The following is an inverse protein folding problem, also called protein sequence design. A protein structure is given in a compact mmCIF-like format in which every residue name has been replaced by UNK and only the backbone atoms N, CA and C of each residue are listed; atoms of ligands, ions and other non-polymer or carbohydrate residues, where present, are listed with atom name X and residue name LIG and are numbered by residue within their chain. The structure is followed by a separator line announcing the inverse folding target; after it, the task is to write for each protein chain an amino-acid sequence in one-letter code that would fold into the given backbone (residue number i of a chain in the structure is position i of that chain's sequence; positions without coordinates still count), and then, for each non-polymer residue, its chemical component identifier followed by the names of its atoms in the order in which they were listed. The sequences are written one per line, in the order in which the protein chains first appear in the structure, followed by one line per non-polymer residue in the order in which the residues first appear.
data_IF_340636319713
#
_entry.id   IF_340636319713
#
_cell.length_a   1.000
_cell.length_b   1.000
_cell.length_c   1.000
_cell.angle_alpha   90.00
_cell.angle_beta   90.00
_cell.angle_gamma   90.00
#
_symmetry.space_group_name_H-M   'P 1'
#
loop_
_entity.id
_entity.type
_entity.pdbx_description
1 polymer ?
#
# COMPACT_ATOMS: atom_id res chain seq x y z
N UNK A 1 -8.49 -28.65 -68.10
CA UNK A 1 -9.59 -28.91 -68.61
C UNK A 1 -10.42 -28.07 -68.16
N UNK A 2 -10.87 -26.78 -69.58
CA UNK A 2 -11.69 -26.11 -69.53
C UNK A 2 -13.47 -25.95 -68.92
N UNK A 3 -14.20 -24.98 -68.26
CA UNK A 3 -15.95 -25.48 -68.39
C UNK A 3 -16.04 -24.54 -66.94
N UNK A 4 -16.26 -23.44 -66.99
CA UNK A 4 -17.46 -23.15 -67.44
C UNK A 4 -18.98 -23.19 -67.12
N UNK A 5 -19.95 -22.82 -66.16
CA UNK A 5 -20.11 -21.63 -67.13
C UNK A 5 -21.03 -20.87 -65.27
N UNK A 6 -22.23 -19.29 -65.85
CA UNK A 6 -22.42 -18.28 -64.96
C UNK A 6 -24.00 -18.72 -65.07
N UNK A 7 -24.22 -17.84 -63.99
CA UNK A 7 -25.55 -17.03 -64.08
C UNK A 7 -26.94 -17.78 -63.80
N UNK A 8 -28.00 -16.76 -63.91
CA UNK A 8 -28.59 -16.38 -62.64
C UNK A 8 -30.22 -16.41 -62.06
N UNK A 9 -30.35 -15.65 -60.79
CA UNK A 9 -31.51 -15.30 -60.52
C UNK A 9 -31.45 -15.01 -59.28
N UNK A 10 -31.77 -12.92 -59.87
CA UNK A 10 -32.04 -12.09 -59.06
C UNK A 10 -33.75 -12.23 -58.80
N UNK A 11 -34.19 -12.01 -57.03
CA UNK A 11 -35.08 -11.25 -57.00
C UNK A 11 -35.03 -10.83 -56.05
N UNK A 12 -35.78 -9.56 -55.92
CA UNK A 12 -35.41 -8.39 -55.35
C UNK A 12 -36.74 -8.24 -54.21
N UNK A 13 -36.55 -7.05 -53.40
CA UNK A 13 -37.65 -6.65 -52.51
C UNK A 13 -38.21 -6.68 -51.30
N UNK A 14 -39.19 -5.94 -50.08
CA UNK A 14 -38.12 -5.53 -49.24
C UNK A 14 -39.31 -6.42 -47.81
N UNK A 15 -38.67 -5.48 -46.87
CA UNK A 15 -39.26 -5.38 -45.76
C UNK A 15 -38.32 -4.82 -44.27
N UNK A 16 -38.21 -3.49 -43.90
CA UNK A 16 -37.92 -3.19 -42.74
C UNK A 16 -38.08 -3.80 -41.94
N UNK A 17 -37.35 -4.12 -40.64
CA UNK A 17 -37.87 -4.42 -39.57
C UNK A 17 -36.77 -3.66 -38.77
N UNK A 18 -37.72 -2.65 -37.80
CA UNK A 18 -37.06 -1.97 -36.57
C UNK A 18 -35.85 -2.19 -36.12
N UNK A 19 -34.73 -1.25 -36.01
CA UNK A 19 -34.06 -1.12 -34.80
C UNK A 19 -34.94 -0.95 -33.52
N UNK A 20 -34.72 -1.55 -33.01
CA UNK A 20 -34.84 -2.01 -31.67
C UNK A 20 -33.81 -2.38 -30.77
N UNK A 21 -32.37 -2.25 -30.60
CA UNK A 21 -30.96 -2.52 -29.96
C UNK A 21 -31.49 -1.77 -28.70
N UNK A 22 -32.02 -2.65 -27.53
CA UNK A 22 -32.16 -2.16 -26.05
C UNK A 22 -30.98 -2.59 -25.95
N UNK A 23 -29.80 -1.31 -25.76
CA UNK A 23 -28.63 -1.56 -24.96
C UNK A 23 -29.06 -1.61 -23.40
N UNK A 24 -29.00 -2.53 -22.60
CA UNK A 24 -29.31 -2.68 -21.46
C UNK A 24 -28.09 -3.02 -21.13
N UNK A 25 -27.10 -1.96 -20.96
CA UNK A 25 -25.85 -1.20 -20.41
C UNK A 25 -26.10 -2.25 -19.06
N UNK A 26 -25.17 -3.26 -18.93
CA UNK A 26 -25.36 -3.43 -16.89
C UNK A 26 -24.94 -2.18 -16.27
N UNK A 27 -25.43 -1.35 -15.71
CA UNK A 27 -25.45 -0.54 -14.72
C UNK A 27 -24.26 -1.59 -13.69
N UNK A 28 -23.17 -1.73 -14.03
CA UNK A 28 -22.19 -2.25 -12.99
C UNK A 28 -21.80 -0.68 -12.09
N UNK A 29 -23.17 -0.85 -11.44
CA UNK A 29 -22.58 0.13 -10.06
C UNK A 29 -21.20 -0.19 -9.15
N UNK A 30 -20.02 0.15 -10.12
CA UNK A 30 -19.07 -0.39 -9.24
C UNK A 30 -19.18 0.45 -8.00
N UNK A 31 -19.36 -0.51 -6.62
CA UNK A 31 -19.15 0.06 -5.74
C UNK A 31 -17.83 0.23 -5.42
N UNK A 32 -17.60 1.60 -5.68
CA UNK A 32 -16.21 2.23 -5.14
C UNK A 32 -15.74 1.11 -4.21
N UNK A 33 -15.17 0.06 -3.57
CA UNK A 33 -14.71 -0.35 -2.80
C UNK A 33 -13.77 0.37 -1.66
N UNK A 34 -14.90 1.49 -1.25
CA UNK A 34 -13.72 2.00 0.00
C UNK A 34 -14.40 2.36 1.07
N UNK A 35 -13.79 1.95 2.12
CA UNK A 35 -14.32 2.00 3.31
C UNK A 35 -14.28 3.82 3.37
N UNK A 36 -14.95 4.54 3.02
CA UNK A 36 -14.87 5.86 3.26
C UNK A 36 -15.40 5.99 4.47
N UNK A 37 -15.15 6.92 5.40
CA UNK A 37 -15.00 7.24 6.86
C UNK A 37 -16.46 7.73 7.15
N UNK A 38 -17.46 7.56 7.77
CA UNK A 38 -18.57 8.50 8.45
C UNK A 38 -18.75 9.88 8.32
N UNK A 39 -17.71 10.68 7.57
CA UNK A 39 -17.48 12.14 8.16
C UNK A 39 -18.51 12.57 7.91
N UNK A 40 -18.60 14.25 8.97
CA UNK A 40 -19.08 14.90 8.91
C UNK A 40 -19.45 15.25 6.95
N UNK A 41 -20.85 15.83 6.53
CA UNK A 41 -21.01 16.43 5.41
C UNK A 41 -20.32 15.86 4.43
N UNK A 42 -19.61 14.64 4.47
CA UNK A 42 -18.82 13.85 3.20
C UNK A 42 -17.71 14.23 2.78
N UNK A 43 -16.83 14.63 3.68
CA UNK A 43 -15.63 14.95 3.40
C UNK A 43 -14.65 13.80 3.85
N UNK A 44 -14.15 13.60 2.28
CA UNK A 44 -13.14 12.19 2.41
C UNK A 44 -11.47 12.49 2.78
N UNK A 45 -11.14 11.48 2.71
CA UNK A 45 -8.74 11.01 2.54
C UNK A 45 -8.77 11.69 1.47
N UNK A 46 -7.86 12.94 0.99
CA UNK A 46 -7.51 13.29 0.26
C UNK A 46 -6.14 12.26 -0.14
N UNK A 47 -5.76 10.64 0.86
CA UNK A 47 -4.97 10.02 0.75
C UNK A 47 -5.46 8.52 0.26
N UNK A 48 -5.21 8.19 -0.83
CA UNK A 48 -5.56 7.31 -1.59
C UNK A 48 -5.45 6.51 -2.73
N UNK A 49 -5.69 6.04 -3.60
CA UNK A 49 -4.90 4.99 -4.63
C UNK A 49 -3.90 5.81 -5.63
N UNK A 50 -3.84 7.17 -5.93
CA UNK A 50 -3.68 7.90 -6.60
C UNK A 50 -2.24 8.47 -6.11
N UNK A 51 -2.61 8.93 -4.60
CA UNK A 51 -1.98 9.56 -3.73
C UNK A 51 -0.56 8.59 -3.64
N UNK A 52 -1.09 6.85 -2.90
CA UNK A 52 -0.10 5.64 -3.39
C UNK A 52 0.57 5.88 -4.44
N UNK A 53 -0.20 5.48 -5.51
CA UNK A 53 0.67 5.49 -7.33
C UNK A 53 1.71 6.60 -7.67
N UNK A 54 1.28 7.68 -7.22
CA UNK A 54 1.93 8.61 -7.52
C UNK A 54 3.35 8.37 -6.65
N UNK A 55 3.52 8.25 -4.60
CA UNK A 55 4.41 8.39 -4.16
C UNK A 55 5.34 6.86 -4.81
N UNK A 56 4.91 5.62 -5.26
CA UNK A 56 5.56 4.87 -5.73
C UNK A 56 6.52 5.35 -7.24
N UNK A 57 5.97 5.96 -7.71
CA UNK A 57 6.64 6.74 -8.89
C UNK A 57 7.96 7.51 -8.43
N UNK A 58 7.51 8.49 -7.31
CA UNK A 58 8.78 9.39 -6.66
C UNK A 58 9.51 8.31 -5.96
N UNK A 59 9.24 7.08 -4.96
CA UNK A 59 9.90 6.51 -4.61
C UNK A 59 10.89 5.77 -5.69
N UNK A 60 10.69 5.43 -6.59
CA UNK A 60 11.20 4.86 -8.01
C UNK A 60 12.69 5.70 -8.50
N UNK A 61 11.57 6.53 -8.44
CA UNK A 61 12.37 7.95 -9.21
C UNK A 61 13.85 8.54 -8.41
N UNK A 62 13.75 8.31 -7.25
CA UNK A 62 14.42 8.83 -5.70
C UNK A 62 15.85 7.33 -5.46
N UNK A 63 15.47 6.12 -6.66
CA UNK A 63 16.63 5.23 -6.56
C UNK A 63 17.71 5.58 -7.33
N UNK A 64 18.83 5.06 -7.17
CA UNK A 64 19.85 4.82 -7.79
C UNK A 64 19.39 4.51 -8.99
N UNK A 65 20.02 4.54 -10.21
CA UNK A 65 20.20 3.94 -11.50
C UNK A 65 20.33 2.30 -11.02
N UNK A 66 21.42 1.80 -10.80
CA UNK A 66 21.67 0.57 -10.42
C UNK A 66 20.92 -0.59 -9.80
N UNK A 67 19.79 0.36 -9.43
CA UNK A 67 18.44 -0.09 -8.32
C UNK A 67 17.44 -0.52 -9.02
N UNK A 68 16.96 0.81 -9.58
CA UNK A 68 16.16 1.26 -10.89
C UNK A 68 15.93 0.25 -11.75
N UNK A 69 17.20 -0.29 -12.52
CA UNK A 69 16.93 -1.36 -13.55
C UNK A 69 16.42 -2.50 -13.11
N UNK A 70 16.42 -2.76 -11.34
CA UNK A 70 15.92 -4.18 -11.15
C UNK A 70 14.53 -3.80 -10.83
N UNK A 71 13.69 -2.68 -10.95
CA UNK A 71 12.23 -1.99 -10.01
C UNK A 71 11.60 -1.51 -11.13
N UNK A 72 9.98 -2.06 -11.15
CA UNK A 72 9.41 -1.66 -12.09
C UNK A 72 9.27 0.08 -12.11
N UNK A 73 9.06 0.71 -12.77
CA UNK A 73 8.55 2.02 -13.50
C UNK A 73 7.33 2.57 -12.42
N UNK A 74 6.38 1.63 -12.46
CA UNK A 74 5.19 1.76 -11.25
C UNK A 74 5.20 0.44 -10.40
N UNK A 75 6.08 0.91 -9.80
CA UNK A 75 6.31 -0.26 -8.54
C UNK A 75 5.52 -1.00 -7.40
N UNK A 76 4.09 -0.06 -7.47
CA UNK A 76 3.16 -0.40 -6.42
C UNK A 76 1.75 -1.03 -7.31
N UNK A 77 1.26 -2.46 -6.67
CA UNK A 77 0.11 -2.19 -7.25
C UNK A 77 -0.83 -2.91 -5.73
N UNK A 78 -2.14 -2.79 -6.30
CA UNK A 78 -3.33 -2.66 -5.06
C UNK A 78 -4.17 -4.02 -5.42
N UNK A 79 -4.23 -4.36 -3.95
CA UNK A 79 -5.32 -5.94 -3.95
C UNK A 79 -6.45 -5.18 -3.42
N UNK A 80 -7.58 -5.74 -3.23
CA UNK A 80 -9.04 -5.58 -3.01
C UNK A 80 -8.91 -5.96 -1.26
N UNK A 81 -7.92 -6.98 -0.83
CA UNK A 81 -8.22 -7.60 0.49
C UNK A 81 -8.51 -6.36 1.63
N UNK A 82 -9.35 -7.11 2.46
CA UNK A 82 -9.27 -6.47 3.71
C UNK A 82 -8.37 -6.49 4.67
N UNK A 83 -7.71 -7.44 4.88
CA UNK A 83 -6.54 -7.71 5.69
C UNK A 83 -5.43 -6.63 5.22
N UNK A 84 -5.19 -6.07 6.39
CA UNK A 84 -3.64 -5.05 6.26
C UNK A 84 -2.50 -6.12 5.43
N UNK A 85 -1.99 -5.60 4.61
CA UNK A 85 -0.50 -6.49 4.08
C UNK A 85 0.16 -5.28 3.12
N UNK A 86 1.03 -5.52 2.88
CA UNK A 86 2.20 -5.36 1.80
C UNK A 86 3.51 -6.30 1.66
N UNK A 87 2.80 -7.21 0.32
CA UNK A 87 3.64 -8.12 -0.22
C UNK A 87 4.49 -7.75 -1.41
N UNK A 88 5.74 -8.01 -1.42
CA UNK A 88 6.76 -8.31 -2.46
C UNK A 88 6.16 -8.84 -3.76
N UNK A 89 5.75 -8.11 -5.30
CA UNK A 89 5.37 -8.14 -6.33
C UNK A 89 6.83 -8.72 -7.09
N UNK A 90 6.42 -10.35 -7.97
CA UNK A 90 7.35 -10.84 -8.92
C UNK A 90 6.62 -11.24 -10.42
N UNK A 91 6.66 -10.94 -11.07
CA UNK A 91 7.16 -11.37 -12.46
C UNK A 91 7.33 -11.85 -13.27
N UNK A 92 8.19 -13.02 -13.38
CA UNK A 92 9.16 -13.53 -14.40
C UNK A 92 8.99 -13.48 -15.65
N UNK A 93 7.59 -13.55 -15.98
CA UNK A 93 7.23 -13.76 -17.50
C UNK A 93 6.95 -12.60 -18.98
N UNK A 94 7.06 -11.04 -17.78
CA UNK A 94 6.56 -9.90 -17.83
C UNK A 94 8.09 -9.29 -18.63
N UNK A 95 7.87 -8.87 -20.14
CA UNK A 95 8.97 -9.02 -20.71
C UNK A 95 10.38 -8.55 -20.22
N UNK A 96 11.45 -8.79 -20.18
CA UNK A 96 12.72 -8.78 -19.77
C UNK A 96 13.03 -7.25 -19.67
N UNK A 97 13.50 -6.61 -18.57
CA UNK A 97 13.75 -7.18 -17.29
C UNK A 97 12.15 -8.14 -16.54
N UNK A 98 12.35 -8.66 -15.55
CA UNK A 98 11.17 -9.03 -14.77
C UNK A 98 11.01 -7.83 -13.73
N UNK A 99 9.04 -7.82 -13.96
CA UNK A 99 8.72 -7.20 -13.04
C UNK A 99 8.71 -7.23 -11.31
N UNK A 100 9.61 -5.99 -10.97
CA UNK A 100 9.69 -6.41 -9.63
C UNK A 100 8.93 -4.95 -9.02
N UNK A 101 7.99 -5.45 -7.63
CA UNK A 101 7.43 -4.48 -6.67
C UNK A 101 7.03 -4.58 -5.61
N UNK A 102 5.75 -4.11 -5.20
CA UNK A 102 4.82 -4.38 -4.00
C UNK A 102 3.30 -4.78 -4.64
N UNK A 103 2.91 -5.71 -3.71
CA UNK A 103 1.16 -5.73 -3.69
C UNK A 103 1.29 -5.04 -2.50
N UNK A 104 -0.21 -4.08 -2.10
CA UNK A 104 -0.56 -3.51 -1.07
C UNK A 104 -2.12 -3.61 -1.18
N UNK A 105 -2.95 -4.10 0.17
CA UNK A 105 -4.17 -4.63 -0.21
C UNK A 105 -4.77 -2.99 0.55
N UNK A 106 -5.88 -2.54 0.11
CA UNK A 106 -7.22 -2.26 0.45
C UNK A 106 -7.06 -1.92 2.03
N UNK A 107 -7.06 -3.20 2.66
CA UNK A 107 -6.73 -2.87 4.02
C UNK A 107 -5.21 -2.07 4.79
N UNK A 108 -4.54 -2.26 4.28
CA UNK A 108 -3.12 -1.62 4.09
C UNK A 108 -3.25 0.02 3.98
N UNK A 109 -4.18 0.94 2.84
CA UNK A 109 -4.63 1.54 2.95
C UNK A 109 -5.19 2.37 4.02
N UNK A 110 -6.32 1.62 4.33
CA UNK A 110 -7.65 2.27 5.47
C UNK A 110 -6.80 2.46 6.84
N UNK A 111 -5.66 0.94 7.09
CA UNK A 111 -5.13 0.96 8.44
C UNK A 111 -3.90 2.47 8.59
N UNK A 112 -3.50 2.66 7.43
CA UNK A 112 -2.67 3.48 7.57
C UNK A 112 -3.37 5.10 7.48
N UNK A 113 -4.13 5.29 7.06
CA UNK A 113 -5.55 6.45 6.91
C UNK A 113 -5.65 6.56 8.39
N UNK A 114 -6.55 5.46 8.68
CA UNK A 114 -6.60 5.56 10.47
C UNK A 114 -5.77 5.60 11.28
N UNK A 115 -4.49 5.19 10.96
CA UNK A 115 -3.21 5.57 12.41
C UNK A 115 -2.83 6.79 12.03
N UNK A 116 -2.57 7.53 10.94
CA UNK A 116 -2.49 8.88 10.38
C UNK A 116 -3.17 9.96 11.35
N UNK A 117 -4.77 9.65 11.05
CA UNK A 117 -5.97 10.35 11.73
C UNK A 117 -5.87 10.34 12.95
N UNK A 118 -5.67 8.99 13.89
CA UNK A 118 -5.62 9.17 14.93
C UNK A 118 -4.50 9.57 15.67
N UNK A 119 -3.17 9.64 14.78
CA UNK A 119 -2.04 10.33 15.70
C UNK A 119 -2.43 12.04 15.01
N UNK A 120 -3.02 12.16 14.67
CA UNK A 120 -3.45 14.16 14.12
C UNK A 120 -3.94 14.08 15.15
N UNK A 121 -5.07 13.23 15.61
CA UNK A 121 -6.49 14.01 16.37
C UNK A 121 -5.87 13.89 17.94
N UNK A 122 -4.79 13.12 18.29
CA UNK A 122 -3.78 12.61 19.03
C UNK A 122 -2.59 14.28 19.53
N UNK A 123 -2.99 15.33 18.96
CA UNK A 123 -2.51 16.41 18.82
C UNK A 123 -3.32 17.51 19.57
N UNK A 124 -4.65 17.49 19.27
CA UNK A 124 -5.93 18.22 20.01
C UNK A 124 -6.07 17.31 21.60
N UNK A 125 -6.26 16.16 21.18
CA UNK A 125 -6.99 15.31 21.97
C UNK A 125 -5.90 14.20 22.59
N UNK A 126 -4.95 14.45 23.85
CA UNK A 126 -3.41 13.24 24.15
C UNK A 126 -4.41 12.58 24.55
N UNK A 127 -3.81 11.23 24.60
CA UNK A 127 -3.81 9.67 24.65
C UNK A 127 -5.20 9.39 23.55
N UNK A 128 -5.46 9.81 22.66
CA UNK A 128 -6.21 9.39 21.59
C UNK A 128 -5.66 8.49 20.86
N UNK A 129 -4.14 8.76 20.31
CA UNK A 129 -3.97 7.61 19.54
C UNK A 129 -3.60 6.05 20.09
N UNK A 130 -3.32 6.37 21.46
CA UNK A 130 -2.79 4.91 22.49
C UNK A 130 -4.36 4.11 22.69
N UNK A 131 -5.56 4.83 22.77
CA UNK A 131 -6.53 4.78 22.57
C UNK A 131 -7.06 3.68 21.50
N UNK A 132 -6.69 3.80 20.03
CA UNK A 132 -7.13 3.52 18.90
C UNK A 132 -6.33 2.49 18.78
N UNK A 133 -4.73 2.36 19.19
CA UNK A 133 -4.00 1.61 19.04
C UNK A 133 -4.49 -0.28 20.08
N UNK A 134 -4.73 0.80 21.22
CA UNK A 134 -5.44 -0.61 22.07
C UNK A 134 -6.73 -1.51 21.42
N UNK A 135 -7.65 0.11 20.61
CA UNK A 135 -8.56 -1.18 19.72
C UNK A 135 -7.78 -1.73 18.50
N UNK A 136 -7.21 -1.34 18.15
CA UNK A 136 -6.40 -2.22 16.45
C UNK A 136 -5.76 -3.19 17.30
N UNK A 137 -5.41 -3.80 18.50
CA UNK A 137 -4.75 -4.78 18.52
C UNK A 137 -6.08 -5.85 19.18
N UNK A 138 -6.85 -5.68 19.09
CA UNK A 138 -8.09 -6.73 19.30
C UNK A 138 -8.51 -7.37 17.79
N UNK A 139 -7.88 -6.36 16.24
CA UNK A 139 -8.14 -6.64 14.96
C UNK A 139 -8.00 -8.17 14.47
N UNK A 140 -8.70 -8.94 14.18
CA UNK A 140 -8.42 -10.10 13.20
C UNK A 140 -7.74 -10.23 11.88
N UNK A 141 -7.64 -9.24 11.49
CA UNK A 141 -8.09 -8.63 9.67
C UNK A 141 -9.14 -9.75 8.83
N UNK A 142 -10.48 -10.08 9.75
CA UNK A 142 -10.98 -10.75 8.88
C UNK A 142 -12.41 -9.70 8.31
N UNK A 143 -12.14 -9.09 9.05
CA UNK A 143 -13.47 -7.91 8.39
C UNK A 143 -12.88 -6.39 8.68
N UNK A 144 -13.22 -5.52 7.83
CA UNK A 144 -12.93 -4.39 7.67
C UNK A 144 -12.32 -3.95 9.27
N UNK A 145 -11.12 -2.86 8.72
CA UNK A 145 -10.95 -2.22 10.12
C UNK A 145 -12.17 -1.34 10.58
N UNK A 146 -12.35 -1.21 12.17
CA UNK A 146 -13.17 -0.59 12.75
C UNK A 146 -12.51 0.77 12.74
N UNK A 147 -14.03 1.78 12.57
CA UNK A 147 -13.58 3.27 12.16
C UNK A 147 -12.97 3.84 13.50
N UNK A 148 -12.42 4.86 13.43
CA UNK A 148 -12.32 5.75 14.37
C UNK A 148 -13.06 5.88 15.26
N UNK A 149 -13.06 6.05 16.63
CA UNK A 149 -13.65 6.54 17.36
C UNK A 149 -14.06 8.08 17.30
N UNK A 150 -15.50 8.08 17.22
CA UNK A 150 -15.82 9.72 17.36
C UNK A 150 -15.67 10.23 15.85
N UNK A 151 -15.38 9.44 14.55
CA UNK A 151 -15.42 9.60 13.08
C UNK A 151 -16.40 10.58 12.57
N UNK A 152 -17.78 10.61 13.75
CA UNK A 152 -18.32 11.79 13.38
C UNK A 152 -18.48 13.26 13.63
N UNK A 153 -17.32 13.45 14.54
CA UNK A 153 -16.74 14.25 15.52
C UNK A 153 -16.49 15.73 14.84
N UNK A 154 -17.02 16.64 13.64
CA UNK A 154 -16.38 17.49 12.90
C UNK A 154 -14.80 18.29 13.21
N UNK A 155 -14.74 18.22 14.63
CA UNK A 155 -13.60 18.92 15.13
C UNK A 155 -12.38 17.72 14.41
N UNK A 156 -12.48 16.49 14.52
CA UNK A 156 -11.33 15.60 14.07
C UNK A 156 -11.82 16.02 12.25
N UNK A 157 -12.34 16.64 11.64
CA UNK A 157 -12.19 16.80 9.96
C UNK A 157 -11.97 18.26 9.64
N UNK A 158 -11.35 19.18 9.98
CA UNK A 158 -10.46 20.20 10.25
C UNK A 158 -9.69 20.15 8.78
N UNK A 159 -9.27 20.97 7.99
CA UNK A 159 -8.37 20.60 6.99
C UNK A 159 -6.76 20.83 7.56
N UNK A 160 -6.41 21.40 8.81
CA UNK A 160 -5.75 20.86 9.49
C UNK A 160 -5.18 19.80 10.06
N UNK A 161 -6.37 18.72 9.93
CA UNK A 161 -5.96 17.44 10.71
C UNK A 161 -5.67 16.72 9.33
N UNK A 162 -6.70 16.85 8.17
CA UNK A 162 -6.24 16.13 7.12
C UNK A 162 -4.88 16.26 6.53
N UNK A 163 -4.10 17.51 6.96
CA UNK A 163 -3.10 17.98 6.23
C UNK A 163 -2.00 17.10 7.18
N UNK A 164 -1.85 17.33 8.26
CA UNK A 164 -1.00 16.40 9.22
C UNK A 164 -1.54 14.82 8.84
N UNK A 165 -2.34 14.35 8.74
CA UNK A 165 -3.20 12.90 8.65
C UNK A 165 -2.92 13.11 7.16
N UNK A 166 -3.03 13.56 5.93
CA UNK A 166 -1.90 13.30 4.53
C UNK A 166 -0.62 13.12 4.86
N UNK A 167 0.09 14.11 5.52
CA UNK A 167 1.35 14.27 6.22
C UNK A 167 2.44 12.56 6.68
N UNK A 168 1.51 12.10 7.68
CA UNK A 168 1.96 11.36 8.38
C UNK A 168 1.43 9.93 7.57
N UNK A 169 0.57 9.62 6.62
CA UNK A 169 0.02 8.76 5.41
C UNK A 169 0.90 8.82 4.51
N UNK A 170 1.45 9.89 4.46
CA UNK A 170 3.05 10.03 2.60
C UNK A 170 4.22 9.09 3.65
N UNK A 171 4.83 9.21 4.48
CA UNK A 171 5.69 9.24 5.79
C UNK A 171 5.91 7.55 6.02
N UNK A 172 4.15 6.85 5.87
CA UNK A 172 3.94 5.60 6.37
C UNK A 172 4.26 4.79 4.99
N UNK A 173 3.49 5.14 4.16
CA UNK A 173 3.43 4.69 3.27
C UNK A 173 4.86 4.85 2.02
N UNK A 174 5.28 5.55 1.84
CA UNK A 174 6.71 6.14 1.48
C UNK A 174 7.95 5.03 2.35
N UNK A 175 7.93 4.77 3.62
CA UNK A 175 8.85 4.04 4.40
C UNK A 175 8.23 2.53 4.47
N UNK A 176 7.21 2.30 4.66
CA UNK A 176 7.10 0.63 4.17
C UNK A 176 7.37 0.28 3.13
N UNK A 177 6.82 0.72 1.97
CA UNK A 177 6.71 0.85 0.44
C UNK A 177 8.58 0.80 0.44
N UNK A 178 8.85 1.57 0.77
CA UNK A 178 10.37 1.39 0.31
C UNK A 178 11.82 0.82 0.86
N UNK A 179 10.86 -0.17 2.00
CA UNK A 179 12.06 -1.14 2.84
C UNK A 179 11.49 -2.49 1.96
N UNK A 180 10.81 -2.37 1.24
CA UNK A 180 9.76 -3.92 0.41
C UNK A 180 10.90 -3.69 -0.72
N UNK A 181 10.83 -2.65 -1.56
CA UNK A 181 11.40 -2.93 -2.43
C UNK A 181 12.93 -2.45 -2.27
N UNK A 182 13.33 -2.14 -1.05
CA UNK A 182 15.00 -3.00 -0.95
C UNK A 182 15.20 -4.28 -0.58
N UNK A 183 14.11 -4.95 -0.34
CA UNK A 183 14.22 -6.59 -0.09
C UNK A 183 14.22 -6.95 -1.42
N UNK A 184 13.94 -6.23 -2.84
CA UNK A 184 14.08 -7.11 -4.11
C UNK A 184 15.58 -6.70 -4.27
N UNK A 185 15.91 -5.26 -4.38
CA UNK A 185 17.90 -5.19 -4.76
C UNK A 185 18.96 -5.37 -3.32
N UNK A 186 18.24 -5.82 -2.72
CA UNK A 186 19.17 -6.81 -1.49
C UNK A 186 19.35 -7.72 -1.85
N UNK A 187 18.77 -8.58 -3.01
CA UNK A 187 18.45 -10.24 -3.23
C UNK A 187 17.70 -11.09 -2.09
N UNK A 188 17.19 -10.47 -0.94
CA UNK A 188 16.28 -11.07 -0.10
C UNK A 188 14.90 -11.87 -0.25
N UNK A 189 14.09 -10.68 -1.70
CA UNK A 189 13.13 -11.98 -2.26
C UNK A 189 13.70 -13.28 -3.18
N UNK A 190 15.05 -12.96 -3.43
CA UNK A 190 15.48 -14.32 -4.49
C UNK A 190 16.13 -15.48 -3.24
N UNK A 191 16.42 -14.91 -2.20
CA UNK A 191 17.01 -15.66 -1.13
C UNK A 191 16.14 -16.86 -0.81
N UNK A 192 14.85 -16.51 -0.43
CA UNK A 192 13.42 -16.53 0.37
C UNK A 192 12.15 -16.81 -0.27
N UNK A 193 12.41 -16.75 -1.73
CA UNK A 193 11.16 -16.93 -2.70
C UNK A 193 10.26 -17.99 -2.76
N UNK A 194 11.22 -19.43 -2.47
CA UNK A 194 10.44 -20.74 -2.19
C UNK A 194 9.84 -21.07 -1.06
N UNK A 195 10.39 -19.84 0.23
CA UNK A 195 9.33 -19.91 1.60
C UNK A 195 8.06 -18.61 1.83
N UNK A 196 8.07 -18.00 0.58
CA UNK A 196 7.12 -16.86 0.72
C UNK A 196 5.65 -17.18 0.75
N UNK A 197 5.32 -19.03 0.26
CA UNK A 197 4.39 -19.53 0.24
C UNK A 197 4.22 -20.65 1.16
N UNK A 198 3.32 -20.78 2.14
CA UNK A 198 3.20 -22.25 2.60
C UNK A 198 2.51 -23.14 1.42
N UNK A 199 2.42 -24.75 2.57
CA UNK A 199 1.92 -26.09 1.82
C UNK A 199 0.62 -25.91 1.03
N UNK A 200 -0.09 -24.77 2.00
CA UNK A 200 -1.54 -24.34 1.37
C UNK A 200 -1.44 -23.33 0.01
N UNK A 201 -0.70 -22.93 0.00
CA UNK A 201 -0.01 -21.41 -1.33
C UNK A 201 -0.91 -20.39 -0.77
N UNK A 202 -0.56 -19.96 0.67
CA UNK A 202 -0.84 -18.85 1.38
C UNK A 202 0.20 -18.10 2.15
N UNK A 203 0.35 -16.18 1.64
CA UNK A 203 1.60 -16.14 1.61
C UNK A 203 2.09 -16.16 2.99
N UNK A 204 3.49 -15.89 3.21
CA UNK A 204 4.14 -15.76 4.10
C UNK A 204 5.04 -14.50 3.98
N UNK A 205 4.57 -13.58 5.29
CA UNK A 205 5.52 -12.38 5.46
C UNK A 205 6.69 -11.95 5.39
N UNK A 206 7.89 -11.84 4.22
CA UNK A 206 8.83 -11.92 3.96
C UNK A 206 10.00 -11.54 5.46
N UNK A 207 8.90 -10.89 6.69
CA UNK A 207 9.75 -10.35 7.83
C UNK A 207 10.05 -11.24 8.40
N UNK A 208 8.77 -12.26 8.45
CA UNK A 208 9.04 -13.92 9.37
C UNK A 208 10.13 -14.66 8.66
N UNK A 209 10.87 -14.63 8.05
CA UNK A 209 12.06 -15.08 7.58
C UNK A 209 13.58 -14.30 7.44
N UNK A 210 13.32 -13.29 7.29
CA UNK A 210 14.46 -12.08 7.53
C UNK A 210 15.35 -12.84 9.04
N UNK A 211 16.74 -12.06 8.70
CA UNK A 211 17.33 -12.31 10.05
C UNK A 211 17.17 -10.92 10.58
N UNK A 212 17.28 -10.08 12.05
CA UNK A 212 17.49 -8.94 12.28
C UNK A 212 18.45 -7.82 11.33
N UNK A 213 19.51 -8.62 11.30
CA UNK A 213 20.28 -7.67 10.27
C UNK A 213 19.85 -7.41 8.79
N UNK A 214 19.23 -8.32 8.25
CA UNK A 214 18.93 -8.39 7.10
C UNK A 214 17.53 -7.35 7.20
N UNK A 215 16.27 -7.61 8.08
CA UNK A 215 15.80 -6.44 7.75
C UNK A 215 16.04 -5.06 8.44
N UNK A 216 16.97 -4.87 9.35
CA UNK A 216 17.74 -3.54 9.69
C UNK A 216 17.96 -3.11 8.35
N UNK A 217 19.21 -3.66 7.57
CA UNK A 217 19.48 -3.07 6.09
C UNK A 217 18.65 -2.61 5.56
N UNK A 218 17.58 -3.44 5.10
CA UNK A 218 16.20 -3.05 4.58
C UNK A 218 15.67 -2.11 5.22
N UNK A 219 15.47 -1.99 6.44
CA UNK A 219 14.88 -0.66 7.12
C UNK A 219 15.70 0.31 6.56
N UNK A 220 16.97 0.50 6.85
CA UNK A 220 18.12 1.33 6.36
C UNK A 220 18.07 2.06 5.12
N UNK A 221 17.74 1.03 4.21
CA UNK A 221 17.94 1.26 3.04
C UNK A 221 16.62 1.92 2.27
N UNK A 222 15.08 1.72 2.73
CA UNK A 222 13.91 1.84 2.93
C UNK A 222 13.71 3.36 3.12
N UNK A 223 14.72 3.66 4.23
CA UNK A 223 14.54 5.06 5.28
C UNK A 223 15.07 6.01 3.96
N UNK A 224 15.92 5.45 3.40
CA UNK A 224 17.21 6.87 2.47
C UNK A 224 16.22 6.83 1.54
N UNK A 225 15.79 5.95 0.31
CA UNK A 225 15.19 5.74 -0.96
C UNK A 225 13.46 6.86 -0.14
N UNK A 226 12.87 6.56 1.04
CA UNK A 226 11.85 7.58 1.58
C UNK A 226 12.22 8.93 1.40
N UNK A 227 13.67 9.40 2.08
CA UNK A 227 14.02 10.79 1.79
C UNK A 227 14.56 10.99 1.34
N UNK A 228 15.09 10.65 0.06
CA UNK A 228 15.26 10.72 -1.27
C UNK A 228 14.11 11.12 -2.05
N UNK A 229 12.59 10.54 -2.30
CA UNK A 229 11.75 10.37 -2.99
C UNK A 229 10.54 11.88 -2.35
N UNK A 230 11.39 12.63 -1.20
CA UNK A 230 11.05 13.83 -0.17
C UNK A 230 9.47 13.10 0.80
N UNK A 231 9.94 11.67 1.41
CA UNK A 231 8.73 11.78 2.48
C UNK A 231 9.59 11.59 3.40
N UNK A 232 9.13 12.33 4.54
CA UNK A 232 9.80 12.64 5.72
C UNK A 232 9.44 11.22 6.82
N UNK A 233 9.97 10.85 7.28
CA UNK A 233 9.68 9.46 8.50
C UNK A 233 9.47 9.45 9.59
N UNK A 234 9.04 11.01 10.02
CA UNK A 234 8.24 11.12 11.14
C UNK A 234 7.25 10.67 11.11
N UNK A 235 5.93 10.19 10.21
CA UNK A 235 4.84 9.56 10.54
C UNK A 235 4.85 8.30 10.68
N UNK A 236 6.01 7.77 10.01
CA UNK A 236 6.14 6.11 10.50
C UNK A 236 6.39 5.77 11.75
N UNK A 237 7.33 6.19 12.37
CA UNK A 237 7.36 6.54 14.05
C UNK A 237 6.55 6.05 15.05
N UNK A 238 5.62 6.86 14.97
CA UNK A 238 3.99 5.95 15.84
C UNK A 238 3.71 5.19 15.12
N UNK A 239 3.53 4.98 13.83
CA UNK A 239 2.94 3.71 13.15
C UNK A 239 3.67 2.41 13.85
N UNK A 240 5.23 2.19 13.95
CA UNK A 240 6.03 0.91 14.08
C UNK A 240 6.02 1.29 15.50
N UNK A 241 5.45 2.42 16.64
CA UNK A 241 5.42 2.38 18.02
C UNK A 241 4.03 1.60 18.75
N UNK A 242 3.02 1.96 17.32
CA UNK A 242 1.77 1.19 17.63
C UNK A 242 1.61 -0.32 17.80
N UNK A 243 3.05 -0.42 17.32
CA UNK A 243 3.11 -2.26 17.13
C UNK A 243 3.77 -2.68 18.90
N UNK A 244 5.23 -1.57 19.21
CA UNK A 244 5.06 -1.99 20.82
C UNK A 244 4.08 -1.90 21.70
N UNK A 245 3.26 -1.12 21.61
CA UNK A 245 1.99 -0.51 22.52
C UNK A 245 1.10 -1.94 22.62
N UNK A 246 1.05 -2.78 21.39
CA UNK A 246 0.22 -3.79 21.37
C UNK A 246 0.46 -5.21 22.02
N UNK A 247 -0.46 -5.14 23.58
CA UNK A 247 0.02 -6.49 24.37
C UNK A 247 0.24 -7.82 23.47
N UNK A 248 -0.81 -7.94 22.07
CA UNK A 248 -0.88 -9.16 21.22
C UNK A 248 -1.07 -8.27 20.06
N UNK A 249 0.05 -8.56 19.04
CA UNK A 249 -0.27 -8.31 17.79
C UNK A 249 -1.26 -8.85 16.93
N UNK A 250 -2.09 -8.16 15.53
CA UNK A 250 -2.75 -9.17 15.10
C UNK A 250 -1.81 -10.06 13.74
N UNK A 251 -2.51 -10.94 13.45
CA UNK A 251 -2.33 -11.72 12.30
C UNK A 251 -1.14 -10.96 11.48
N UNK A 252 -1.77 -9.75 10.69
CA UNK A 252 -0.94 -9.20 10.24
C UNK A 252 0.22 -7.92 9.94
N UNK A 253 0.35 -7.82 11.43
CA UNK A 253 1.63 -7.23 11.86
C UNK A 253 2.81 -7.43 11.41
N UNK A 254 2.77 -8.74 11.04
CA UNK A 254 4.52 -9.22 10.13
C UNK A 254 4.53 -8.98 9.12
N UNK A 255 3.40 -8.41 8.31
CA UNK A 255 3.61 -7.78 7.11
C UNK A 255 4.22 -6.02 6.93
N UNK A 256 4.29 -5.74 8.55
CA UNK A 256 5.30 -4.36 8.74
C UNK A 256 6.08 -4.39 9.25
N UNK A 257 6.57 -5.06 10.46
CA UNK A 257 7.22 -5.65 11.45
C UNK A 257 7.43 -6.88 11.75
N UNK A 258 9.16 -6.94 11.98
CA UNK A 258 9.48 -8.52 12.68
C UNK A 258 8.96 -8.71 13.77
N UNK A 259 8.60 -9.75 14.27
CA UNK A 259 7.96 -9.69 15.68
C UNK A 259 9.03 -9.62 16.89
N UNK A 260 10.42 -9.78 16.15
CA UNK A 260 12.22 -9.62 17.07
C UNK A 260 12.33 -8.34 17.18
N UNK A 261 11.86 -6.98 16.50
CA UNK A 261 12.01 -6.27 16.36
C UNK A 261 11.52 -5.12 17.70
N UNK A 262 12.63 -4.45 18.60
CA UNK A 262 12.74 -3.16 19.39
C UNK A 262 12.33 -2.20 18.88
N UNK A 263 11.26 -1.47 19.02
CA UNK A 263 11.13 0.52 18.57
C UNK A 263 12.11 0.88 18.87
N UNK A 264 12.40 0.71 20.20
CA UNK A 264 13.83 1.79 20.65
C UNK A 264 14.83 1.84 19.68
N UNK A 265 15.18 0.55 18.91
CA UNK A 265 16.33 0.98 18.12
C UNK A 265 16.15 1.36 16.80
N UNK A 266 15.09 0.80 16.49
CA UNK A 266 13.95 1.55 15.02
C UNK A 266 14.47 3.31 14.78
N UNK A 267 13.86 3.64 15.88
CA UNK A 267 13.52 5.15 16.19
C UNK A 267 14.99 5.82 16.18
N UNK A 268 16.12 4.97 17.07
CA UNK A 268 17.33 5.82 16.90
C UNK A 268 17.87 5.68 15.49
N UNK A 269 17.90 4.49 15.11
CA UNK A 269 18.34 3.92 13.19
C UNK A 269 17.98 4.95 12.43
N UNK A 270 16.40 5.54 12.33
CA UNK A 270 15.39 5.98 12.04
C UNK A 270 15.93 7.57 11.83
N UNK A 271 15.99 7.97 13.21
CA UNK A 271 16.64 9.57 13.29
C UNK A 271 17.96 9.49 12.90
N UNK A 272 18.31 9.10 13.04
CA UNK A 272 19.91 8.65 13.00
C UNK A 272 20.29 9.13 11.31
N UNK A 273 19.40 8.36 10.49
CA UNK A 273 19.19 8.44 8.72
C UNK A 273 18.64 9.80 8.25
N UNK A 274 17.35 10.27 9.17
CA UNK A 274 16.80 11.28 8.71
C UNK A 274 17.83 12.92 8.63
N UNK A 275 18.54 12.94 10.15
CA UNK A 275 19.64 13.66 10.82
C UNK A 275 20.87 13.33 9.72
N UNK A 276 21.48 12.77 9.67
CA UNK A 276 22.82 12.41 8.52
C UNK A 276 22.30 12.73 7.14
N UNK A 277 20.85 12.49 6.51
CA UNK A 277 20.41 12.98 4.88
C UNK A 277 20.21 14.42 5.04
N UNK A 278 19.84 15.23 6.33
CA UNK A 278 19.91 16.58 5.80
C UNK A 278 21.12 17.28 6.44
N UNK A 279 21.51 16.68 7.15
CA UNK A 279 23.06 17.01 7.03
C UNK A 279 23.75 16.47 5.55
N UNK A 280 23.47 15.97 4.80
CA UNK A 280 24.08 15.96 3.14
C UNK A 280 25.20 14.81 3.23
N UNK A 281 25.24 13.81 4.35
CA UNK A 281 25.94 12.78 4.78
C UNK A 281 25.82 11.62 4.10
N UNK A 282 26.00 10.87 3.52
CA UNK A 282 25.89 9.65 3.34
C UNK A 282 25.72 8.64 3.98
#
# INVERSE_FOLDING_TARGET
MLGSLTNPFAAAFPRRVGLFLLLLAPLCWTTELRAQPNSPDGLVYKSGYSSIMKLGRDLYTGLKKDKRDTISAQPISIETDLMPFVKLLYYPDDPNPPIRGVWISAGFIDLVNHVAHAKAIDRKQKGFFDKYVMSLAQETGEMELKPLPGDTNPAYWTDDMLNEQLSNFNSIVGMVVGIKLAHHYLGHYEKYKDRLQDKDGKTIPINSLLSEEEWREALLKGARNALDAGCTIEGVIPFFEAFEKMETRPAWAPYFLPNTAKFSRLKKDLEKVQKDFFAGRD
#
